data_IF_275663873698
#
_entry.id   IF_275663873698
#
_cell.length_a   1.000
_cell.length_b   1.000
_cell.length_c   1.000
_cell.angle_alpha   90.00
_cell.angle_beta   90.00
_cell.angle_gamma   90.00
#
_symmetry.space_group_name_H-M   'P 1'
#
loop_
_entity.id
_entity.type
_entity.pdbx_description
1 polymer ?
#
# COMPACT_ATOMS: atom_id res chain seq x y z
N UNK A 1 -4.26 27.41 12.87
CA UNK A 1 -3.88 26.07 12.00
C UNK A 1 -2.87 25.75 11.83
N UNK A 2 -2.12 24.35 12.00
CA UNK A 2 -1.10 23.73 12.22
C UNK A 2 -1.10 23.07 10.67
N UNK A 3 0.30 22.99 10.50
CA UNK A 3 1.06 22.65 9.12
C UNK A 3 1.78 21.88 9.17
N UNK A 4 1.71 20.85 8.35
CA UNK A 4 2.70 19.72 8.23
C UNK A 4 3.09 19.45 6.66
N UNK A 5 4.53 20.76 6.99
CA UNK A 5 5.55 20.70 6.00
C UNK A 5 6.34 19.29 5.49
N UNK A 6 6.59 19.43 4.60
CA UNK A 6 7.10 18.34 3.54
C UNK A 6 8.82 18.66 3.79
N UNK A 7 9.60 18.12 4.76
CA UNK A 7 10.64 18.78 4.81
C UNK A 7 11.69 18.26 3.15
N UNK A 8 11.75 17.06 3.39
CA UNK A 8 12.37 15.74 2.31
C UNK A 8 10.95 15.09 2.10
N UNK A 9 11.25 14.22 0.77
CA UNK A 9 10.51 13.71 0.26
C UNK A 9 11.03 12.61 -1.68
N UNK A 10 11.00 11.53 -1.33
CA UNK A 10 11.37 10.60 -2.87
C UNK A 10 10.74 10.91 -3.88
N UNK A 11 10.74 10.42 -5.34
CA UNK A 11 10.10 10.71 -6.18
C UNK A 11 8.83 9.34 -6.27
N UNK A 12 7.73 9.96 -6.93
CA UNK A 12 6.97 8.86 -7.08
C UNK A 12 6.21 8.86 -5.46
N UNK A 13 5.76 10.53 -5.30
CA UNK A 13 4.88 10.30 -3.49
C UNK A 13 4.11 11.46 -4.24
N UNK A 14 2.89 11.18 -3.94
CA UNK A 14 2.09 12.01 -4.03
C UNK A 14 0.06 12.32 -3.05
N UNK A 15 -0.21 12.88 -3.15
CA UNK A 15 -1.47 13.11 -2.70
C UNK A 15 -1.99 11.88 -3.24
N UNK A 16 -2.71 10.68 -2.63
CA UNK A 16 -4.07 9.87 -2.77
C UNK A 16 -5.21 9.51 -2.01
N UNK A 17 -6.10 9.09 -2.65
CA UNK A 17 -6.90 9.08 -2.22
C UNK A 17 -7.97 7.46 -2.86
N UNK A 18 -9.79 7.66 -2.14
CA UNK A 18 -10.42 6.30 -2.99
C UNK A 18 -10.22 6.24 -4.34
N UNK A 19 -9.76 7.04 -5.49
CA UNK A 19 -9.72 7.82 -6.86
C UNK A 19 -10.62 7.94 -7.20
N UNK A 20 -10.88 8.79 -8.60
CA UNK A 20 -11.98 9.11 -9.27
C UNK A 20 -12.31 8.63 -10.24
N UNK A 21 -13.68 7.94 -9.19
CA UNK A 21 -14.48 7.01 -10.00
C UNK A 21 -16.01 7.55 -11.03
N UNK A 22 -16.01 7.08 -11.95
CA UNK A 22 -16.93 7.92 -12.81
C UNK A 22 -16.44 8.58 -13.93
N UNK A 23 -15.36 8.66 -13.52
CA UNK A 23 -14.79 10.22 -14.68
C UNK A 23 -14.26 8.68 -16.11
N UNK A 24 -13.97 7.97 -15.84
CA UNK A 24 -13.49 7.14 -16.90
C UNK A 24 -14.07 6.90 -18.32
N UNK A 25 -15.19 7.61 -18.60
CA UNK A 25 -16.01 7.70 -19.94
C UNK A 25 -15.49 8.99 -20.60
N UNK A 26 -14.76 9.95 -19.75
CA UNK A 26 -14.29 10.91 -20.29
C UNK A 26 -12.61 10.97 -20.77
N UNK A 27 -11.93 9.85 -20.78
CA UNK A 27 -10.69 9.50 -20.71
C UNK A 27 -9.85 9.64 -19.92
N UNK A 28 -10.49 9.93 -18.20
CA UNK A 28 -9.74 10.37 -16.70
C UNK A 28 -9.72 9.17 -16.08
N UNK A 29 -8.34 8.55 -15.79
CA UNK A 29 -8.39 7.26 -15.33
C UNK A 29 -8.82 7.62 -14.05
N UNK A 30 -8.82 6.22 -12.91
CA UNK A 30 -9.46 6.68 -11.97
C UNK A 30 -8.18 7.17 -10.52
N UNK A 31 -7.15 6.81 -10.90
CA UNK A 31 -5.78 6.96 -10.04
C UNK A 31 -6.01 6.40 -8.74
N UNK A 32 -5.91 7.07 -7.89
CA UNK A 32 -6.12 6.95 -6.68
C UNK A 32 -4.69 5.61 -5.68
N UNK A 33 -4.98 5.79 -4.37
CA UNK A 33 -4.12 5.03 -3.85
C UNK A 33 -3.56 3.48 -4.52
N UNK A 34 -2.28 2.71 -4.40
CA UNK A 34 -1.74 1.73 -4.82
C UNK A 34 -2.44 0.59 -4.03
N UNK A 35 -1.99 1.29 -2.89
CA UNK A 35 -2.55 0.04 -1.83
C UNK A 35 -3.82 0.51 -0.69
N UNK A 36 -4.77 0.32 -1.30
CA UNK A 36 -6.47 0.56 -0.51
C UNK A 36 -6.39 -0.01 1.10
N UNK A 37 -5.93 -0.94 1.08
CA UNK A 37 -5.97 -1.20 2.41
C UNK A 37 -4.83 -0.76 3.34
N UNK A 38 -3.61 -0.33 3.06
CA UNK A 38 -2.54 0.75 3.83
C UNK A 38 -3.36 1.92 4.25
N UNK A 39 -3.83 2.71 2.69
CA UNK A 39 -4.60 4.05 2.54
C UNK A 39 -5.75 3.87 3.93
N UNK A 40 -6.46 2.98 3.77
CA UNK A 40 -7.94 3.04 4.60
C UNK A 40 -7.26 2.79 6.52
N UNK A 41 -5.96 1.68 6.74
CA UNK A 41 -5.08 1.46 7.46
C UNK A 41 -4.55 3.10 8.37
N UNK A 42 -4.06 3.33 7.45
CA UNK A 42 -3.60 4.85 8.10
C UNK A 42 -5.15 5.74 8.42
N UNK A 43 -5.90 6.40 7.86
CA UNK A 43 -7.09 6.91 7.93
C UNK A 43 -7.52 6.58 8.84
N UNK A 44 -7.87 5.39 9.01
CA UNK A 44 -8.68 4.57 10.76
C UNK A 44 -8.06 5.12 11.54
N UNK A 45 -6.80 5.53 11.97
CA UNK A 45 -5.32 5.17 12.95
C UNK A 45 -5.52 6.41 13.26
N UNK A 46 -6.16 7.21 12.49
CA UNK A 46 -6.53 9.19 12.46
C UNK A 46 -8.24 9.42 12.56
N UNK A 47 -8.88 8.83 12.88
CA UNK A 47 -10.14 8.64 12.66
C UNK A 47 -10.90 9.11 11.26
N UNK A 48 -10.41 9.17 10.37
CA UNK A 48 -10.49 9.43 9.15
C UNK A 48 -11.77 8.82 8.16
N UNK A 49 -12.37 9.26 7.38
CA UNK A 49 -13.17 8.02 6.26
C UNK A 49 -11.90 7.24 5.63
N UNK A 50 -12.07 5.75 5.60
CA UNK A 50 -11.01 5.05 5.20
C UNK A 50 -10.40 5.60 3.56
N UNK A 51 -11.15 5.86 2.79
CA UNK A 51 -10.68 6.42 1.26
C UNK A 51 -10.08 7.82 1.17
N UNK A 52 -10.24 8.40 2.73
CA UNK A 52 -9.79 10.33 2.39
C UNK A 52 -8.16 10.51 1.97
N UNK A 53 -7.34 11.73 1.58
CA UNK A 53 -6.83 11.70 1.54
C UNK A 53 -5.57 11.71 2.04
N UNK A 54 -4.49 10.97 1.33
CA UNK A 54 -3.28 10.76 2.07
C UNK A 54 -2.25 10.81 1.67
N UNK A 55 -0.98 11.08 1.98
CA UNK A 55 -0.24 11.01 1.32
C UNK A 55 0.69 9.53 1.22
N UNK A 56 0.42 9.26 -0.15
CA UNK A 56 1.14 8.02 -0.82
C UNK A 56 2.79 7.97 -0.72
N UNK A 57 3.37 7.86 -0.50
CA UNK A 57 5.51 7.08 -0.13
C UNK A 57 5.35 6.56 -1.27
N UNK A 58 6.50 6.92 -1.83
CA UNK A 58 7.27 5.68 -2.96
C UNK A 58 7.99 4.88 -1.86
N UNK A 59 8.99 3.93 -2.56
CA UNK A 59 9.88 3.02 -1.84
C UNK A 59 11.03 3.85 -1.35
N UNK A 60 11.26 5.61 -1.65
CA UNK A 60 12.55 5.97 -0.83
C UNK A 60 12.11 6.65 0.41
N UNK A 61 12.89 7.35 1.10
CA UNK A 61 12.59 8.01 1.93
C UNK A 61 12.04 9.53 2.25
N UNK A 62 11.17 9.91 3.27
CA UNK A 62 10.84 11.39 3.21
C UNK A 62 10.91 11.60 4.73
N UNK A 63 10.63 13.36 4.84
CA UNK A 63 10.95 13.97 6.25
C UNK A 63 9.73 14.87 6.22
N UNK A 64 8.95 15.00 7.55
CA UNK A 64 7.62 15.77 7.86
C UNK A 64 7.91 16.83 8.94
N UNK A 65 7.44 17.90 8.90
CA UNK A 65 8.02 18.93 9.82
C UNK A 65 6.62 19.33 10.59
N UNK A 66 6.25 19.06 11.71
CA UNK A 66 4.74 19.88 12.00
C UNK A 66 5.30 21.34 12.83
N UNK A 67 4.43 22.52 12.05
CA UNK A 67 4.41 23.46 11.98
C UNK A 67 3.24 24.87 13.00
N UNK A 68 3.36 25.74 13.41
CA UNK A 68 2.16 26.27 14.06
C UNK A 68 1.37 25.23 14.90
N UNK A 69 2.06 24.80 15.31
CA UNK A 69 0.99 23.90 15.97
C UNK A 69 1.26 22.18 16.11
N UNK A 70 0.53 21.05 16.76
CA UNK A 70 0.91 19.97 17.09
C UNK A 70 -0.05 19.42 15.84
N UNK A 71 0.38 18.33 15.31
CA UNK A 71 -0.39 17.59 14.09
C UNK A 71 -0.21 16.03 14.59
N UNK A 72 -1.24 15.64 14.52
CA UNK A 72 -1.38 14.14 14.65
C UNK A 72 -1.45 13.22 13.21
N UNK A 73 -0.62 12.72 12.83
CA UNK A 73 -0.38 11.92 11.90
C UNK A 73 -0.68 10.54 12.17
N UNK A 74 -0.75 9.26 10.86
CA UNK A 74 -0.42 7.81 11.34
C UNK A 74 0.16 7.47 9.89
N UNK A 75 1.27 6.36 10.21
CA UNK A 75 1.66 5.64 8.93
C UNK A 75 1.26 4.04 8.97
N UNK A 76 1.06 3.51 7.35
CA UNK A 76 0.98 2.37 7.33
C UNK A 76 1.06 1.93 6.25
N UNK A 77 1.36 0.22 5.66
CA UNK A 77 1.53 0.21 4.66
C UNK A 77 3.24 -0.08 4.44
N UNK A 78 3.63 -0.35 3.41
CA UNK A 78 5.23 -0.72 3.20
C UNK A 78 6.27 -0.63 4.76
N UNK A 79 7.19 -1.83 5.31
CA UNK A 79 7.59 -1.34 6.22
C UNK A 79 9.00 -0.83 6.09
N UNK A 80 9.38 0.35 7.30
CA UNK A 80 10.48 1.46 6.80
C UNK A 80 10.84 1.52 8.41
N UNK A 81 11.93 1.96 8.61
CA UNK A 81 12.35 2.83 9.77
C UNK A 81 11.54 4.10 9.79
N UNK A 82 10.81 4.36 10.95
CA UNK A 82 10.27 5.55 11.39
C UNK A 82 10.66 6.31 12.38
N UNK A 83 11.50 7.01 12.54
CA UNK A 83 11.43 8.40 14.32
C UNK A 83 10.67 9.44 13.94
N UNK A 84 10.27 9.75 15.53
CA UNK A 84 10.27 11.22 15.88
C UNK A 84 11.31 11.57 16.83
N UNK A 85 12.37 12.75 16.43
CA UNK A 85 13.30 13.21 17.33
C UNK A 85 14.08 12.22 17.67
N UNK A 86 14.46 11.22 17.06
CA UNK A 86 15.33 10.06 17.40
C UNK A 86 14.63 9.16 18.27
N UNK A 87 13.22 9.01 18.37
CA UNK A 87 12.10 7.80 19.20
C UNK A 87 12.06 7.04 17.68
N UNK A 88 11.98 5.52 17.79
CA UNK A 88 11.54 4.84 16.94
C UNK A 88 9.95 5.27 17.50
N UNK A 89 8.91 5.10 15.76
CA UNK A 89 7.55 5.29 16.19
C UNK A 89 6.92 3.36 14.82
N UNK A 90 6.53 2.75 15.16
CA UNK A 90 6.47 1.44 14.97
C UNK A 90 5.40 2.22 13.44
N UNK A 91 5.26 0.80 12.57
CA UNK A 91 4.55 1.23 11.36
C UNK A 91 2.72 0.83 11.91
N UNK A 92 2.02 1.00 11.13
CA UNK A 92 0.51 0.95 11.56
C UNK A 92 0.42 1.49 12.83
N UNK A 93 0.61 2.31 13.04
CA UNK A 93 0.16 3.95 14.03
C UNK A 93 0.40 4.88 14.26
N UNK A 94 -0.75 5.35 14.68
CA UNK A 94 -0.67 7.15 14.74
C UNK A 94 0.34 7.88 15.93
N UNK A 95 0.82 8.87 15.99
CA UNK A 95 1.86 9.37 16.28
C UNK A 95 1.29 11.10 15.94
N UNK A 96 1.76 11.88 17.41
CA UNK A 96 1.43 13.36 17.55
C UNK A 96 2.35 14.29 17.57
N UNK A 97 2.98 14.93 16.25
CA UNK A 97 4.58 15.66 16.38
C UNK A 97 4.21 17.00 17.64
N UNK A 98 4.67 17.00 17.93
CA UNK A 98 4.67 18.57 18.70
C UNK A 98 5.02 19.82 17.48
N UNK A 99 4.91 21.02 18.09
CA UNK A 99 5.37 22.30 17.35
C UNK A 99 7.01 22.18 16.82
N UNK A 100 7.54 22.29 15.36
CA UNK A 100 8.89 21.98 15.51
C UNK A 100 9.23 20.23 15.28
N UNK A 101 8.71 19.34 15.69
CA UNK A 101 9.63 17.89 15.39
C UNK A 101 9.02 17.23 14.19
N UNK A 102 9.68 16.64 14.06
CA UNK A 102 9.29 15.78 12.50
C UNK A 102 9.93 14.05 12.41
N UNK A 103 8.84 13.87 11.91
CA UNK A 103 8.72 12.49 11.59
C UNK A 103 9.94 12.31 10.31
N UNK A 104 10.76 11.53 10.57
CA UNK A 104 11.71 10.73 9.49
C UNK A 104 10.87 9.55 9.18
N UNK A 105 10.94 9.11 7.46
CA UNK A 105 10.84 7.58 7.31
C UNK A 105 11.51 6.93 6.55
N UNK A 106 12.41 6.42 6.77
CA UNK A 106 13.51 5.58 5.89
C UNK A 106 12.81 5.10 4.31
N UNK A 107 13.87 4.57 3.84
CA UNK A 107 13.61 3.29 2.51
C UNK A 107 12.42 2.39 3.02
N UNK A 108 11.51 2.23 2.00
CA UNK A 108 10.74 1.01 2.41
C UNK A 108 11.92 -0.19 2.26
N UNK A 109 11.28 -1.29 2.64
CA UNK A 109 11.79 -3.09 2.91
C UNK A 109 10.66 -3.54 2.75
N UNK A 110 10.56 -4.63 1.56
CA UNK A 110 9.91 -5.83 1.48
C UNK A 110 8.12 -5.32 1.04
N UNK A 111 8.08 -4.14 0.84
CA UNK A 111 7.20 -3.17 -0.09
C UNK A 111 7.55 -2.03 -0.76
N UNK A 112 6.46 -1.41 -1.19
CA UNK A 112 6.98 -0.43 -2.24
C UNK A 112 6.09 1.06 -1.53
N UNK A 113 4.91 0.86 -1.17
CA UNK A 113 3.80 2.18 -0.72
C UNK A 113 3.84 2.34 0.68
N UNK A 114 4.15 3.39 1.53
CA UNK A 114 3.60 3.66 2.44
C UNK A 114 2.85 4.53 2.50
N UNK A 115 1.82 4.84 3.23
CA UNK A 115 0.58 6.14 3.31
C UNK A 115 0.71 6.88 4.73
N UNK A 116 1.23 8.39 4.64
CA UNK A 116 1.07 9.08 5.41
C UNK A 116 -0.14 9.66 5.89
N UNK A 117 -1.37 9.41 6.73
CA UNK A 117 -2.74 9.94 6.49
C UNK A 117 -2.41 11.17 8.06
N UNK A 118 -3.19 12.53 7.78
CA UNK A 118 -3.02 13.25 8.34
C UNK A 118 -4.44 13.50 8.87
N UNK A 119 -4.58 13.82 10.69
CA UNK A 119 -5.88 14.03 11.20
C UNK A 119 -6.89 15.09 10.82
N UNK A 120 -8.05 14.77 10.20
CA UNK A 120 -8.67 15.86 9.53
C UNK A 120 -8.57 15.31 7.75
N UNK A 121 -7.94 14.63 7.91
CA UNK A 121 -7.44 14.47 5.99
C UNK A 121 -6.89 15.65 5.18
N UNK A 122 -6.04 15.57 4.11
CA UNK A 122 -5.83 16.58 3.17
C UNK A 122 -6.75 17.27 2.66
N UNK A 123 -7.45 18.53 2.87
CA UNK A 123 -7.91 19.82 2.57
C UNK A 123 -7.62 20.01 0.83
N UNK A 124 -8.43 19.82 -0.10
CA UNK A 124 -7.86 20.38 -1.37
C UNK A 124 -9.32 20.77 -2.20
N UNK A 125 -9.75 21.02 -3.71
CA UNK A 125 -10.00 21.50 -4.20
C UNK A 125 -10.16 19.62 -5.58
N UNK A 126 -11.74 18.88 -5.25
CA UNK A 126 -11.74 17.91 -5.46
C UNK A 126 -12.26 18.21 -6.88
N UNK A 127 -11.58 17.16 -7.80
CA UNK A 127 -12.03 17.06 -9.97
C UNK A 127 -12.11 15.65 -9.80
N UNK A 128 -13.72 15.85 -10.22
CA UNK A 128 -14.26 14.56 -10.26
C UNK A 128 -14.59 13.91 -8.57
N UNK A 129 -14.42 14.96 -7.71
CA UNK A 129 -14.66 13.83 -6.37
C UNK A 129 -13.80 13.29 -5.88
N UNK A 130 -12.35 13.73 -6.22
CA UNK A 130 -11.63 13.19 -5.51
C UNK A 130 -10.11 13.87 -5.46
N UNK A 131 -9.32 13.89 -4.68
CA UNK A 131 -7.86 14.47 -4.39
C UNK A 131 -6.60 13.90 -5.40
N UNK A 132 -7.08 12.78 -5.57
CA UNK A 132 -5.69 12.09 -5.96
C UNK A 132 -5.03 12.53 -7.17
N UNK A 133 -3.73 12.71 -6.86
CA UNK A 133 -2.97 13.04 -8.18
C UNK A 133 -2.67 12.00 -9.55
N UNK A 134 -2.53 12.84 -10.45
CA UNK A 134 -2.80 12.16 -11.82
C UNK A 134 -1.63 12.73 -12.18
N UNK A 135 -0.41 12.81 -12.51
CA UNK A 135 0.86 13.84 -12.29
C UNK A 135 0.36 14.72 -14.18
N UNK A 136 0.56 13.06 -14.89
CA UNK A 136 0.36 12.81 -16.33
C UNK A 136 -0.62 14.07 -17.00
N UNK A 137 -1.59 13.57 -16.60
CA UNK A 137 -3.23 15.11 -16.68
C UNK A 137 -3.35 16.13 -16.31
N UNK A 138 -2.13 16.56 -15.39
CA UNK A 138 -2.06 17.59 -14.10
C UNK A 138 -3.33 17.94 -13.67
N UNK A 139 -3.45 16.55 -13.12
CA UNK A 139 -5.01 16.40 -11.92
C UNK A 139 -4.66 16.27 -10.43
N UNK A 140 -5.50 16.75 -10.06
CA UNK A 140 -5.33 16.04 -8.27
C UNK A 140 -5.02 17.88 -7.40
N UNK A 141 -4.73 17.69 -6.04
CA UNK A 141 -5.05 18.70 -5.26
C UNK A 141 -4.63 18.17 -3.73
N UNK A 142 -3.86 19.16 -2.97
CA UNK A 142 -3.38 20.82 -3.41
C UNK A 142 -2.46 20.99 -4.72
N UNK A 143 -1.69 19.38 -4.82
CA UNK A 143 -0.04 19.88 -5.93
C UNK A 143 -1.01 19.02 -7.02
N UNK A 144 -1.09 19.26 -7.86
CA UNK A 144 -1.49 18.38 -9.02
C UNK A 144 -0.33 17.63 -9.67
N UNK A 145 0.85 17.17 -9.15
CA UNK A 145 2.39 16.53 -8.94
C UNK A 145 2.78 15.77 -8.12
N UNK A 146 3.98 15.10 -8.00
CA UNK A 146 4.42 14.93 -7.26
C UNK A 146 4.55 15.70 -6.24
N UNK A 147 4.86 15.40 -4.88
CA UNK A 147 5.16 16.20 -3.95
C UNK A 147 6.74 16.40 -3.66
N UNK A 148 7.27 17.85 -3.06
CA UNK A 148 8.19 18.41 -3.05
C UNK A 148 9.21 18.80 -2.02
N UNK A 149 10.26 19.29 -1.42
CA UNK A 149 10.31 19.57 -0.41
C UNK A 149 10.03 21.19 -0.48
N UNK A 150 9.66 21.61 0.82
CA UNK A 150 8.76 22.65 0.99
C UNK A 150 7.00 22.85 0.63
N UNK A 151 6.54 21.64 -0.02
CA UNK A 151 4.95 21.84 -0.09
C UNK A 151 4.61 21.57 1.53
N UNK A 152 3.36 22.11 1.96
CA UNK A 152 2.61 22.23 2.85
C UNK A 152 1.12 21.64 2.97
N UNK A 153 0.91 21.28 4.28
CA UNK A 153 -0.79 20.55 4.14
C UNK A 153 -1.03 21.62 5.18
N UNK A 154 -2.04 22.38 5.32
CA UNK A 154 -3.02 23.14 6.26
C UNK A 154 -3.81 22.26 7.20
N UNK A 155 -3.99 21.92 8.34
CA UNK A 155 -4.64 21.45 9.44
C UNK A 155 -4.67 21.74 9.97
N UNK A 156 -5.96 20.87 11.06
CA UNK A 156 -6.76 21.38 11.71
C UNK A 156 -5.29 21.03 13.10
N UNK A 157 -5.85 21.59 14.92
CA UNK A 157 -5.20 21.65 15.15
C UNK A 157 -5.04 19.81 16.01
N UNK A 158 -3.65 19.03 16.47
CA UNK A 158 -4.60 17.45 17.15
C UNK A 158 -5.26 17.72 17.70
N UNK A 159 -6.76 16.46 17.84
CA UNK A 159 -7.44 16.35 18.80
C UNK A 159 -7.01 16.00 20.41
N UNK A 160 -5.90 15.84 20.33
CA UNK A 160 -5.37 15.34 21.69
C UNK A 160 -5.54 13.75 21.90
N UNK A 161 -6.52 13.33 20.99
CA UNK A 161 -6.42 11.73 21.29
C UNK A 161 -5.37 10.90 21.39
N UNK A 162 -5.39 10.15 22.70
CA UNK A 162 -4.73 8.70 22.47
C UNK A 162 -3.95 8.36 20.73
N UNK A 163 -2.94 7.61 21.54
CA UNK A 163 -2.03 7.20 20.11
C UNK A 163 -2.67 5.85 20.11
N UNK A 164 -2.97 5.49 18.61
CA UNK A 164 -3.33 3.66 17.90
C UNK A 164 -2.44 3.44 17.23
N UNK A 165 -2.98 1.57 17.68
CA UNK A 165 -2.20 1.12 16.62
C UNK A 165 -2.80 0.15 16.30
N UNK A 166 -2.99 -0.21 14.97
CA UNK A 166 -4.03 -1.01 14.23
C UNK A 166 -3.49 -2.57 13.78
N UNK A 167 -4.40 -4.02 14.02
CA UNK A 167 -3.76 -5.04 13.98
C UNK A 167 -4.43 -5.50 12.62
N UNK A 168 -3.63 -5.28 11.67
CA UNK A 168 -3.65 -5.88 10.01
C UNK A 168 -3.29 -6.99 10.17
N UNK A 169 -4.27 -7.91 9.11
CA UNK A 169 -4.22 -9.13 8.84
C UNK A 169 -2.87 -9.37 8.31
N UNK A 170 -1.99 -10.49 8.74
CA UNK A 170 -0.82 -10.99 7.62
C UNK A 170 -1.23 -11.10 6.64
N UNK A 171 0.04 -10.78 6.12
CA UNK A 171 0.12 -10.28 4.37
C UNK A 171 -0.29 -12.12 3.86
N UNK A 172 -0.95 -11.55 2.63
CA UNK A 172 -1.35 -13.14 2.34
C UNK A 172 -0.35 -13.61 1.06
N UNK A 173 0.44 -14.96 1.59
CA UNK A 173 1.58 -15.24 0.80
C UNK A 173 1.07 -16.30 -0.08
N UNK A 174 2.11 -15.80 -1.17
CA UNK A 174 1.56 -17.02 -2.73
C UNK A 174 1.13 -15.90 -3.43
N UNK A 175 0.65 -16.64 -5.00
CA UNK A 175 0.33 -16.25 -6.33
C UNK A 175 -0.64 -15.10 -6.39
N UNK A 176 -0.17 -14.23 -7.16
CA UNK A 176 -1.32 -12.67 -7.01
C UNK A 176 -2.37 -13.49 -8.04
N UNK A 177 -3.37 -13.34 -7.74
CA UNK A 177 -4.58 -14.23 -8.52
C UNK A 177 -5.45 -13.05 -9.30
N UNK A 178 -5.27 -14.05 -10.25
CA UNK A 178 -6.09 -13.38 -11.55
C UNK A 178 -7.39 -14.20 -12.26
N UNK A 179 -8.35 -13.64 -13.02
CA UNK A 179 -8.92 -13.87 -13.67
C UNK A 179 -8.80 -14.00 -15.06
N UNK A 180 -8.86 -14.94 -16.28
CA UNK A 180 -8.17 -14.75 -17.54
C UNK A 180 -8.94 -13.88 -18.42
N UNK A 181 -9.11 -13.54 -19.20
CA UNK A 181 -9.44 -12.63 -19.86
C UNK A 181 -9.61 -10.71 -19.70
N UNK A 182 -10.01 -10.13 -20.63
CA UNK A 182 -11.17 -10.72 -21.58
C UNK A 182 -11.09 -10.86 -22.60
N UNK A 183 -9.46 -10.82 -23.19
CA UNK A 183 -8.84 -11.44 -24.31
C UNK A 183 -8.17 -12.50 -24.29
N UNK A 184 -8.66 -13.46 -23.43
CA UNK A 184 -7.70 -14.87 -23.36
C UNK A 184 -7.55 -15.74 -24.39
N UNK A 185 -8.66 -15.55 -25.26
CA UNK A 185 -9.17 -16.14 -26.55
C UNK A 185 -7.68 -15.91 -27.49
N UNK A 186 -6.59 -14.62 -27.31
CA UNK A 186 -6.02 -14.54 -28.15
C UNK A 186 -4.65 -14.94 -28.11
N UNK A 187 -4.44 -15.86 -27.11
CA UNK A 187 -3.20 -16.94 -26.73
C UNK A 187 -3.99 -18.31 -26.59
N UNK A 188 -3.04 -19.30 -27.41
CA UNK A 188 -3.17 -20.95 -27.04
C UNK A 188 -2.89 -21.10 -25.71
N UNK A 189 -3.19 -22.10 -25.22
CA UNK A 189 -3.96 -23.33 -23.90
C UNK A 189 -1.97 -23.08 -23.64
N UNK A 190 -0.91 -23.02 -24.24
CA UNK A 190 0.04 -23.34 -24.31
C UNK A 190 0.83 -22.06 -23.44
N UNK A 191 0.49 -21.25 -24.29
CA UNK A 191 0.89 -19.75 -23.85
C UNK A 191 0.43 -18.92 -22.27
N UNK A 192 -1.32 -19.40 -22.46
CA UNK A 192 -1.77 -19.42 -21.18
C UNK A 192 -0.91 -19.92 -20.01
N UNK A 193 -0.64 -21.40 -19.72
CA UNK A 193 -0.26 -21.86 -19.33
C UNK A 193 1.38 -21.64 -18.68
N UNK A 194 1.94 -20.63 -19.90
CA UNK A 194 3.80 -20.74 -19.61
C UNK A 194 3.08 -19.41 -18.68
N UNK A 195 1.78 -18.51 -18.73
CA UNK A 195 1.50 -17.36 -18.24
C UNK A 195 1.47 -17.70 -16.56
N UNK A 196 0.77 -18.48 -16.48
CA UNK A 196 0.37 -19.14 -15.15
C UNK A 196 1.22 -19.74 -14.32
N UNK A 197 2.53 -20.91 -14.87
CA UNK A 197 3.31 -21.34 -14.41
C UNK A 197 4.82 -21.03 -13.99
N UNK A 198 4.75 -19.43 -14.77
CA UNK A 198 5.83 -18.84 -15.04
C UNK A 198 6.23 -17.50 -13.52
N UNK A 199 7.43 -17.99 -13.12
CA UNK A 199 7.76 -16.73 -12.60
C UNK A 199 8.03 -15.27 -13.56
N UNK A 200 7.12 -14.73 -12.57
CA UNK A 200 7.41 -12.90 -13.10
C UNK A 200 8.28 -11.96 -12.11
N UNK A 201 9.12 -10.90 -12.22
CA UNK A 201 9.53 -10.14 -11.80
C UNK A 201 9.16 -8.54 -12.15
N UNK A 202 8.50 -7.67 -11.17
CA UNK A 202 8.51 -6.08 -11.88
C UNK A 202 9.77 -5.67 -11.84
N UNK A 203 9.90 -4.85 -13.19
CA UNK A 203 10.43 -4.14 -13.75
C UNK A 203 11.18 -2.77 -13.43
N UNK A 204 12.44 -2.45 -12.41
CA UNK A 204 12.93 -1.66 -12.46
C UNK A 204 12.48 0.02 -12.57
N UNK A 205 11.69 -0.27 -14.18
CA UNK A 205 11.44 0.95 -14.97
C UNK A 205 9.77 1.08 -14.57
N UNK A 206 9.20 0.26 -13.92
CA UNK A 206 7.52 0.21 -14.02
C UNK A 206 7.03 1.32 -13.02
N UNK A 207 5.76 1.97 -13.17
CA UNK A 207 4.99 3.08 -12.20
C UNK A 207 3.96 2.76 -11.69
N UNK A 208 3.36 4.04 -11.61
CA UNK A 208 1.43 3.94 -11.14
C UNK A 208 0.56 3.80 -12.29
N UNK A 209 1.28 4.01 -13.50
CA UNK A 209 0.71 3.10 -15.29
C UNK A 209 0.62 1.77 -15.50
N UNK A 210 1.54 1.21 -15.20
CA UNK A 210 1.35 -0.01 -15.35
C UNK A 210 2.80 -0.95 -14.77
N UNK A 211 2.76 -1.85 -14.54
CA UNK A 211 4.01 -3.19 -14.28
C UNK A 211 4.66 -3.19 -14.91
N UNK A 212 5.62 -3.81 -15.89
CA UNK A 212 6.10 -4.37 -16.97
C UNK A 212 6.31 -5.65 -15.70
N UNK A 213 6.04 -6.58 -16.26
CA UNK A 213 6.75 -7.92 -15.94
C UNK A 213 8.05 -8.68 -16.76
N UNK A 214 8.94 -8.90 -16.16
CA UNK A 214 9.99 -9.39 -16.59
C UNK A 214 10.02 -11.07 -16.43
N UNK A 215 10.12 -11.82 -17.81
CA UNK A 215 9.89 -13.34 -17.25
C UNK A 215 9.93 -13.83 -18.96
N UNK A 216 9.20 -14.88 -19.05
CA UNK A 216 8.92 -15.34 -20.39
C UNK A 216 8.05 -14.55 -21.68
N UNK A 217 8.51 -14.63 -22.45
CA UNK A 217 7.44 -13.82 -23.71
C UNK A 217 6.21 -14.80 -24.22
N UNK A 218 5.75 -14.18 -23.88
CA UNK A 218 3.77 -14.52 -24.27
C UNK A 218 3.67 -14.63 -26.04
N UNK A 219 3.31 -15.37 -26.75
CA UNK A 219 3.26 -15.21 -28.04
C UNK A 219 1.47 -15.53 -27.91
N UNK A 220 1.01 -14.30 -29.33
CA UNK A 220 -0.22 -14.27 -29.49
C UNK A 220 -0.59 -15.26 -30.51
N UNK A 221 -2.10 -15.84 -30.80
CA UNK A 221 -2.51 -16.53 -31.53
C UNK A 221 -2.78 -15.65 -32.95
N UNK A 222 -2.97 -14.97 -33.20
CA UNK A 222 -3.89 -13.93 -34.51
C UNK A 222 -3.14 -12.80 -34.65
N UNK A 223 -2.10 -11.79 -33.50
CA UNK A 223 -1.28 -10.95 -34.03
C UNK A 223 -1.89 -10.23 -32.22
N UNK A 224 -0.98 -8.96 -32.38
CA UNK A 224 -0.96 -7.96 -31.23
C UNK A 224 -1.56 -7.32 -30.63
N UNK A 225 -2.06 -6.95 -32.19
CA UNK A 225 -3.25 -5.80 -31.90
C UNK A 225 -4.69 -6.17 -31.89
N UNK A 226 -5.49 -5.87 -30.82
CA UNK A 226 -6.90 -5.70 -30.78
C UNK A 226 -7.95 -4.30 -31.04
N UNK A 227 -8.80 -3.89 -31.50
CA UNK A 227 -9.43 -2.99 -31.40
C UNK A 227 -9.53 -2.43 -30.08
N UNK A 228 -8.96 -1.01 -29.74
CA UNK A 228 -8.92 -0.50 -28.63
C UNK A 228 -10.25 -0.88 -27.82
N UNK A 229 -10.45 -0.87 -26.57
CA UNK A 229 -11.08 -1.43 -26.01
C UNK A 229 -10.86 -1.13 -24.36
N UNK A 230 -11.92 -1.41 -23.64
CA UNK A 230 -11.74 -0.48 -22.14
C UNK A 230 -10.41 -1.36 -21.39
N UNK A 231 -9.82 -0.58 -20.45
CA UNK A 231 -8.79 -0.77 -19.12
C UNK A 231 -9.89 -1.12 -17.84
N UNK A 232 -9.52 -2.07 -16.85
CA UNK A 232 -9.37 -1.69 -15.64
C UNK A 232 -7.95 -1.82 -14.79
N UNK A 233 -7.78 -1.54 -13.43
CA UNK A 233 -6.71 -1.50 -12.91
C UNK A 233 -6.62 -2.96 -12.56
N UNK A 234 -5.58 -3.65 -12.52
CA UNK A 234 -4.75 -5.13 -12.91
C UNK A 234 -4.70 -5.67 -14.20
N UNK A 235 -5.69 -5.01 -15.27
CA UNK A 235 -5.78 -5.85 -16.46
C UNK A 235 -3.87 -5.81 -17.03
N UNK A 236 -3.41 -7.47 -17.78
CA UNK A 236 -2.58 -7.53 -18.04
C UNK A 236 -2.57 -8.01 -19.46
N UNK A 237 -1.76 -6.33 -20.23
CA UNK A 237 -1.99 -6.58 -21.46
C UNK A 237 -0.74 -7.35 -22.00
N UNK A 238 -0.77 -7.90 -23.07
CA UNK A 238 0.38 -8.23 -23.66
C UNK A 238 1.31 -7.55 -24.96
N UNK A 239 1.93 -6.33 -25.30
CA UNK A 239 2.35 -5.85 -26.52
C UNK A 239 2.94 -6.72 -27.32
N UNK A 240 3.63 -6.48 -28.32
CA UNK A 240 3.74 -6.95 -29.29
C UNK A 240 5.33 -8.25 -29.18
N UNK A 241 5.69 -7.35 -28.31
CA UNK A 241 7.02 -7.83 -27.75
C UNK A 241 7.51 -9.01 -26.80
N UNK A 242 5.81 -9.54 -26.47
CA UNK A 242 5.23 -10.26 -25.79
C UNK A 242 5.94 -10.18 -24.18
N UNK A 243 6.35 -9.20 -23.94
CA UNK A 243 6.43 -9.04 -22.21
C UNK A 243 4.97 -8.53 -21.69
N UNK A 244 4.54 -8.90 -20.56
CA UNK A 244 3.03 -8.48 -19.80
C UNK A 244 3.15 -7.16 -19.34
N UNK A 245 2.29 -6.52 -19.52
CA UNK A 245 1.99 -5.49 -18.66
C UNK A 245 1.01 -5.09 -17.57
N UNK A 246 1.15 -5.50 -16.42
CA UNK A 246 0.28 -4.98 -15.48
C UNK A 246 -0.29 -3.70 -15.07
N UNK A 247 -1.59 -3.42 -15.73
CA UNK A 247 -2.14 -1.65 -15.59
C UNK A 247 -2.42 -1.82 -14.44
N UNK A 248 -2.10 -0.60 -13.77
CA UNK A 248 -2.01 0.11 -12.62
C UNK A 248 -3.12 1.60 -12.18
N UNK A 249 -3.15 2.06 -11.58
CA UNK A 249 -4.19 3.37 -11.28
C UNK A 249 -3.91 4.25 -12.35
N UNK A 250 -2.69 4.88 -12.31
CA UNK A 250 -3.09 5.84 -13.41
C UNK A 250 -2.90 5.39 -15.20
N UNK A 251 -3.15 4.38 -15.16
CA UNK A 251 -3.22 3.41 -16.74
C UNK A 251 -3.88 4.08 -17.76
N UNK A 252 -3.98 4.01 -18.85
CA UNK A 252 -4.73 4.65 -19.96
C UNK A 252 -6.03 4.29 -19.67
N UNK A 253 -7.41 4.22 -20.12
CA UNK A 253 -8.31 4.33 -19.88
C UNK A 253 -8.73 3.17 -21.15
N UNK A 254 -8.44 3.07 -21.84
CA UNK A 254 -8.60 2.22 -23.10
C UNK A 254 -7.05 1.67 -23.85
N UNK A 255 -6.82 0.83 -24.39
CA UNK A 255 -5.97 0.07 -25.08
C UNK A 255 -6.12 -0.76 -26.33
N UNK A 256 -4.76 -1.15 -27.01
CA UNK A 256 -5.07 -2.01 -28.13
C UNK A 256 -4.45 -3.12 -28.40
N UNK A 257 -3.47 -3.58 -26.99
CA UNK A 257 -3.23 -5.03 -26.54
C UNK A 257 -4.41 -5.97 -26.03
N UNK A 258 -4.31 -7.06 -26.49
CA UNK A 258 -4.96 -8.25 -25.96
C UNK A 258 -4.30 -8.44 -24.48
N UNK A 259 -5.60 -8.43 -23.57
CA UNK A 259 -5.47 -8.68 -22.35
C UNK A 259 -5.80 -10.26 -22.11
N UNK A 260 -4.57 -10.84 -21.45
CA UNK A 260 -4.29 -12.19 -21.18
C UNK A 260 -5.26 -12.15 -19.63
N UNK A 261 -5.23 -11.70 -18.89
CA UNK A 261 -5.47 -11.80 -17.60
C UNK A 261 -6.03 -10.77 -16.83
N UNK A 262 -7.15 -10.46 -15.38
CA UNK A 262 -6.75 -9.45 -14.86
C UNK A 262 -6.33 -10.45 -13.41
N UNK A 263 -5.60 -8.98 -12.69
CA UNK A 263 -5.75 -9.09 -11.56
C UNK A 263 -6.83 -9.10 -10.88
N UNK A 264 -7.48 -10.06 -9.48
CA UNK A 264 -8.33 -9.67 -8.78
C UNK A 264 -8.37 -8.65 -7.76
N UNK A 265 -9.51 -7.38 -7.66
CA UNK A 265 -9.33 -6.12 -6.85
C UNK A 265 -8.74 -6.49 -5.28
N UNK A 266 -8.76 -7.08 -5.10
CA UNK A 266 -8.01 -7.77 -3.27
C UNK A 266 -6.63 -8.23 -3.84
N UNK A 267 -5.93 -8.49 -4.80
CA UNK A 267 -4.70 -8.22 -4.98
C UNK A 267 -4.08 -7.23 -5.92
N UNK A 268 -4.61 -6.22 -6.29
CA UNK A 268 -4.50 -5.38 -6.50
C UNK A 268 -2.89 -4.66 -5.71
N UNK A 269 -3.38 -4.38 -4.18
CA UNK A 269 -2.43 -3.91 -3.51
C UNK A 269 -1.25 -4.52 -3.22
N UNK A 270 -1.40 -6.09 -3.35
CA UNK A 270 -0.64 -6.85 -3.07
C UNK A 270 0.74 -7.03 -4.24
N UNK A 271 0.35 -6.80 -5.62
CA UNK A 271 1.04 -6.72 -6.95
C UNK A 271 1.48 -5.34 -6.41
N UNK A 272 0.71 -4.50 -6.39
CA UNK A 272 1.34 -2.63 -5.96
C UNK A 272 2.88 -2.93 -4.99
N UNK A 273 2.48 -3.69 -3.68
CA UNK A 273 2.95 -3.77 -2.78
C UNK A 273 4.76 -4.49 -3.06
N UNK A 274 4.86 -5.35 -4.15
CA UNK A 274 6.12 -6.20 -4.54
C UNK A 274 6.56 -5.40 -4.62
N UNK A 275 8.09 -5.37 -4.46
CA UNK A 275 9.15 -5.18 -4.99
C UNK A 275 9.68 -5.20 -6.51
N UNK A 276 10.37 -3.96 -6.93
CA UNK A 276 10.88 -4.41 -8.29
C UNK A 276 12.25 -5.73 -7.85
N UNK A 277 12.40 -6.65 -8.74
CA UNK A 277 13.25 -7.14 -8.95
C UNK A 277 12.91 -9.11 -8.60
N UNK A 278 11.52 -8.65 -7.11
CA UNK A 278 11.17 -9.96 -6.64
C UNK A 278 10.57 -10.44 -7.60
N UNK A 279 10.55 -12.00 -7.12
CA UNK A 279 10.03 -13.02 -8.22
C UNK A 279 8.75 -13.12 -7.70
N UNK A 280 7.57 -13.44 -8.28
CA UNK A 280 6.10 -14.15 -7.76
C UNK A 280 5.59 -14.93 -9.29
N UNK A 281 4.36 -15.41 -8.55
CA UNK A 281 3.41 -16.33 -9.66
C UNK A 281 1.92 -16.00 -9.83
N UNK A 282 1.34 -16.05 -11.20
CA UNK A 282 0.10 -15.79 -10.74
C UNK A 282 -0.67 -17.40 -10.90
N UNK A 283 -2.20 -17.15 -10.43
CA UNK A 283 -2.95 -18.10 -10.46
C UNK A 283 -4.79 -17.43 -10.58
N UNK A 284 -4.91 -18.00 -11.53
CA UNK A 284 -6.02 -18.13 -12.33
C UNK A 284 -7.46 -18.25 -11.33
N UNK A 285 -7.99 -17.69 -11.05
CA UNK A 285 -9.29 -18.08 -9.68
C UNK A 285 -10.55 -17.60 -11.18
N UNK A 286 -11.39 -18.61 -10.59
CA UNK A 286 -13.03 -18.47 -11.21
C UNK A 286 -13.67 -16.63 -10.99
N UNK A 287 -14.70 -16.60 -11.93
CA UNK A 287 -15.03 -14.74 -11.36
C UNK A 287 -15.91 -15.21 -10.19
N UNK A 288 -16.33 -16.27 -9.40
CA UNK A 288 -17.12 -16.83 -8.45
C UNK A 288 -16.03 -16.13 -7.13
N UNK A 289 -14.75 -16.74 -7.56
CA UNK A 289 -13.65 -16.60 -6.46
C UNK A 289 -13.16 -15.00 -6.51
N UNK A 290 -12.96 -14.81 -7.28
CA UNK A 290 -12.70 -13.59 -7.25
C UNK A 290 -14.10 -12.17 -6.88
N UNK A 291 -15.02 -12.43 -7.03
CA UNK A 291 -16.40 -11.67 -6.28
C UNK A 291 -16.62 -12.20 -4.98
N UNK A 292 -16.02 -13.02 -4.35
CA UNK A 292 -16.22 -13.46 -2.98
C UNK A 292 -14.54 -12.83 -1.90
N UNK A 293 -13.90 -12.70 -2.51
CA UNK A 293 -12.49 -12.21 -2.44
C UNK A 293 -12.78 -10.87 -2.44
N UNK A 294 -13.42 -9.92 -3.53
CA UNK A 294 -14.06 -8.70 -3.34
C UNK A 294 -14.38 -8.20 -2.04
N UNK A 295 -15.52 -8.63 -1.55
CA UNK A 295 -16.62 -8.69 -0.31
C UNK A 295 -15.59 -9.20 1.16
N UNK A 296 -14.83 -9.76 1.08
CA UNK A 296 -13.76 -9.91 1.99
C UNK A 296 -12.97 -8.92 2.30
N UNK A 297 -12.71 -8.51 1.12
CA UNK A 297 -11.50 -7.41 1.58
C UNK A 297 -12.61 -5.79 1.81
N UNK A 298 -13.38 -5.90 1.30
CA UNK A 298 -14.62 -5.09 1.10
C UNK A 298 -15.09 -4.85 3.44
N UNK A 299 -15.62 -5.94 3.68
CA UNK A 299 -15.76 -6.05 4.93
C UNK A 299 -14.35 -6.00 5.79
N UNK A 300 -13.20 -6.59 5.70
CA UNK A 300 -12.11 -5.86 5.62
C UNK A 300 -11.85 -4.64 6.33
N UNK A 301 -12.28 -4.14 5.02
CA UNK A 301 -11.83 -2.50 5.13
C UNK A 301 -12.95 -1.86 6.31
N UNK A 302 -13.64 -2.08 6.32
CA UNK A 302 -15.36 -1.67 7.03
C UNK A 302 -15.25 -2.19 9.03
N UNK A 303 -14.05 -3.10 8.69
CA UNK A 303 -13.90 -4.14 10.50
C UNK A 303 -12.60 -3.16 10.49
N UNK A 304 -11.75 -2.52 10.24
CA UNK A 304 -10.75 -1.59 10.50
C UNK A 304 -10.69 -0.70 11.87
N UNK A 305 -11.68 -0.21 12.21
CA UNK A 305 -12.23 0.44 13.71
C UNK A 305 -12.21 -0.64 14.53
N UNK A 306 -12.66 -1.66 14.41
CA UNK A 306 -12.69 -2.85 15.50
C UNK A 306 -11.45 -3.32 15.77
N UNK A 307 -10.45 -3.29 14.91
CA UNK A 307 -9.01 -3.13 14.91
C UNK A 307 -8.24 -2.50 15.70
N UNK A 308 -8.75 -1.07 15.99
CA UNK A 308 -7.77 -0.39 16.62
C UNK A 308 -7.69 -0.57 18.22
N UNK A 309 -6.28 -0.29 18.42
CA UNK A 309 -5.60 -0.63 20.25
C UNK A 309 -4.80 0.52 20.66
N UNK A 310 -5.31 0.97 21.56
CA UNK A 310 -4.46 1.63 22.39
C UNK A 310 -2.64 1.57 21.94
N UNK A 311 -1.81 2.77 21.21
CA UNK A 311 -0.55 2.30 21.63
C UNK A 311 0.16 2.01 22.63
N UNK A 312 -0.01 2.75 23.67
CA UNK A 312 0.40 2.41 25.01
C UNK A 312 -0.07 0.88 25.96
N UNK A 313 -1.07 0.27 25.21
CA UNK A 313 -1.12 -0.79 25.58
C UNK A 313 -0.19 -1.75 25.12
N UNK A 314 1.05 -2.16 25.71
CA UNK A 314 1.73 -3.28 25.80
C UNK A 314 0.74 -4.31 25.65
N UNK A 315 0.77 -5.26 24.58
CA UNK A 315 -0.02 -6.35 24.56
C UNK A 315 1.49 -7.22 25.08
N UNK A 316 1.11 -7.85 26.89
CA UNK A 316 1.98 -8.88 27.25
C UNK A 316 1.75 -10.44 26.49
N UNK A 317 2.46 -10.66 25.43
CA UNK A 317 2.81 -11.63 24.79
C UNK A 317 3.23 -12.17 25.75
N UNK A 318 2.08 -13.47 26.36
CA UNK A 318 2.22 -14.37 27.72
C UNK A 318 2.99 -15.16 27.25
N UNK A 319 2.88 -15.81 25.96
CA UNK A 319 3.99 -16.70 25.62
C UNK A 319 5.78 -16.13 25.67
N UNK A 320 6.06 -15.27 25.09
CA UNK A 320 6.82 -14.42 24.84
C UNK A 320 7.71 -14.34 26.67
N UNK A 321 6.81 -14.26 27.49
CA UNK A 321 7.22 -13.83 28.80
C UNK A 321 6.93 -15.35 29.55
N UNK A 322 6.24 -16.13 29.55
CA UNK A 322 6.48 -17.51 29.69
C UNK A 322 7.91 -17.95 29.12
N UNK A 323 8.26 -17.68 28.01
CA UNK A 323 9.50 -18.27 27.37
C UNK A 323 10.46 -17.28 27.95
N UNK A 324 10.62 -16.21 28.38
CA UNK A 324 11.58 -15.46 28.82
C UNK A 324 12.20 -15.78 30.54
N UNK A 325 11.00 -16.52 31.27
CA UNK A 325 11.48 -16.91 32.36
C UNK A 325 11.80 -15.78 33.49
N UNK A 326 11.01 -14.81 33.13
CA UNK A 326 11.24 -13.07 33.68
C UNK A 326 10.88 -13.34 35.35
N UNK A 327 10.32 -14.61 35.64
CA UNK A 327 10.73 -14.72 37.27
C UNK A 327 11.87 -15.41 37.96
N UNK A 328 12.71 -15.99 36.93
CA UNK A 328 13.57 -16.33 37.34
C UNK A 328 13.30 -18.13 37.91
N UNK A 329 13.99 -19.08 37.90
CA UNK A 329 14.16 -20.03 38.57
C UNK A 329 13.79 -20.23 39.73
N UNK A 330 12.75 -21.12 40.57
CA UNK A 330 12.00 -21.03 41.38
C UNK A 330 12.95 -21.61 42.18
N UNK A 331 13.69 -21.02 43.19
CA UNK A 331 14.59 -21.40 44.51
C UNK A 331 13.73 -21.72 45.50
N UNK A 332 13.96 -22.90 46.52
CA UNK A 332 13.30 -23.82 46.88
C UNK A 332 14.32 -23.71 48.69
N UNK A 333 14.21 -22.83 49.19
CA UNK A 333 15.34 -22.77 50.74
C UNK A 333 14.96 -24.28 51.23
N UNK A 334 14.24 -25.36 50.89
CA UNK A 334 14.85 -26.86 51.30
C UNK A 334 15.32 -27.80 50.13
N UNK A 335 15.29 -27.69 49.19
CA UNK A 335 16.09 -28.49 48.11
C UNK A 335 17.34 -26.82 47.49
N UNK A 336 18.48 -27.65 47.77
CA UNK A 336 19.76 -27.36 47.77
C UNK A 336 20.21 -27.18 45.79
N UNK A 337 19.26 -28.28 45.61
CA UNK A 337 19.21 -28.67 43.79
C UNK A 337 18.78 -27.43 43.04
N UNK A 338 18.20 -26.96 43.66
CA UNK A 338 17.48 -25.35 42.93
C UNK A 338 18.58 -23.84 43.46
N UNK A 339 19.66 -24.35 44.22
CA UNK A 339 20.73 -22.84 44.55
C UNK A 339 21.72 -22.77 42.85
N UNK A 340 22.02 -23.86 42.32
CA UNK A 340 22.76 -23.53 41.27
C UNK A 340 22.52 -22.81 39.92
N UNK A 341 22.76 -21.37 39.88
CA UNK A 341 22.54 -20.68 38.55
C UNK A 341 23.82 -20.83 38.26
N UNK A 342 23.67 -21.45 37.37
CA UNK A 342 24.39 -22.54 36.29
C UNK A 342 23.97 -21.04 35.04
N UNK A 343 25.15 -19.70 35.16
CA UNK A 343 25.63 -18.60 33.93
C UNK A 343 25.95 -19.26 32.76
N UNK A 344 25.58 -19.75 31.86
CA UNK A 344 26.19 -20.07 30.53
C UNK A 344 26.24 -18.84 30.10
N UNK A 345 27.42 -18.43 28.93
CA UNK A 345 28.02 -17.36 28.42
C UNK A 345 26.94 -17.13 27.29
#
# INVERSE_FOLDING_TARGET
MSRLVVASIGPASSVQDGGRHGAQRYGLTVSGAMDRLSLAAANTLVGNEPFAASVEIGPFGATFTARDGAVRVAISGAPRNADVAGNPVAMDTSVTLKDGETLTLGFARGGAFTYLAIEGAIKGEMVFGSLAVNARAGLGSPYPRPLQAGDEFSVDAASGAGELRIELPKPISGPIRVVLGPQDDEFDDANKALFLGSEWKISATSDRMGYRLEGPAIKHLHGHNIVSDGTVNGSIQVPGNGSPIALMMDRGTSGGYPKIATVITADVGRLAQTSAGTAFRFRAVSMAEAQDEVRKFAQLIRNLPDRLRSADSVALNIEALSDANVAGYAVSAMDAGTWQVTAEP
#
